data_IF_612102055598
#
_entry.id   IF_612102055598
#
_cell.length_a   1.000
_cell.length_b   1.000
_cell.length_c   1.000
_cell.angle_alpha   90.00
_cell.angle_beta   90.00
_cell.angle_gamma   90.00
#
_symmetry.space_group_name_H-M   'P 1'
#
loop_
_entity.id
_entity.type
_entity.pdbx_description
1 polymer ?
#
# COMPACT_ATOMS: atom_id res chain seq x y z
N UNK A 1 -37.71 -62.65 61.03
CA UNK A 1 -37.87 -61.37 60.59
C UNK A 1 -36.60 -61.32 60.38
N UNK A 2 -36.46 -61.13 59.06
CA UNK A 2 -35.19 -61.02 58.11
C UNK A 2 -34.80 -59.66 57.81
N UNK A 3 -34.06 -58.47 57.67
CA UNK A 3 -33.74 -57.48 57.45
C UNK A 3 -33.25 -57.82 56.36
N UNK A 4 -33.69 -57.12 54.90
CA UNK A 4 -32.68 -56.88 53.99
C UNK A 4 -32.22 -55.65 53.79
N UNK A 5 -31.48 -55.31 54.38
CA UNK A 5 -30.66 -53.52 53.71
C UNK A 5 -30.19 -53.39 52.40
N UNK A 6 -31.15 -52.37 51.84
CA UNK A 6 -30.61 -51.85 50.50
C UNK A 6 -29.10 -51.02 50.18
N UNK A 7 -28.23 -51.04 49.61
CA UNK A 7 -26.92 -50.45 49.46
C UNK A 7 -27.46 -49.56 48.31
N UNK A 8 -27.67 -48.20 48.50
CA UNK A 8 -27.08 -47.29 47.34
C UNK A 8 -25.99 -46.73 47.05
N UNK A 9 -25.79 -47.06 45.61
CA UNK A 9 -24.76 -47.01 44.59
C UNK A 9 -25.04 -45.89 43.91
N UNK A 10 -24.60 -44.37 45.00
CA UNK A 10 -24.06 -43.11 43.92
C UNK A 10 -23.52 -43.13 43.00
N UNK A 11 -23.95 -43.25 41.99
CA UNK A 11 -22.62 -42.79 40.55
C UNK A 11 -22.44 -41.08 40.57
N UNK A 12 -21.26 -40.71 40.96
CA UNK A 12 -20.50 -39.67 40.73
C UNK A 12 -20.01 -39.12 39.12
N UNK A 13 -21.23 -38.45 38.67
CA UNK A 13 -20.96 -38.07 37.39
C UNK A 13 -20.18 -36.81 37.06
N UNK A 14 -18.67 -37.34 36.76
CA UNK A 14 -17.81 -36.17 36.70
C UNK A 14 -17.92 -35.56 35.56
N UNK A 15 -18.23 -34.09 35.81
CA UNK A 15 -18.30 -33.03 34.44
C UNK A 15 -17.03 -33.04 33.66
N UNK A 16 -16.70 -33.01 32.88
CA UNK A 16 -15.33 -33.12 32.27
C UNK A 16 -15.30 -31.47 31.46
N UNK A 17 -14.85 -30.26 32.61
CA UNK A 17 -14.67 -29.09 32.33
C UNK A 17 -13.64 -28.96 30.36
N UNK A 18 -14.69 -28.78 30.25
CA UNK A 18 -13.98 -28.22 28.73
C UNK A 18 -13.38 -26.82 28.81
N UNK A 19 -12.61 -27.15 29.13
CA UNK A 19 -11.49 -25.18 28.69
C UNK A 19 -11.75 -24.96 27.46
N UNK A 20 -12.32 -23.63 27.52
CA UNK A 20 -12.31 -23.06 25.78
C UNK A 20 -11.04 -23.14 25.38
N UNK A 21 -10.91 -23.66 24.23
CA UNK A 21 -9.97 -23.73 23.11
C UNK A 21 -9.19 -21.96 23.12
N UNK A 22 -7.61 -21.83 23.76
CA UNK A 22 -7.46 -20.44 23.88
C UNK A 22 -7.02 -20.33 22.33
N UNK A 23 -7.53 -19.24 21.57
CA UNK A 23 -7.32 -18.89 20.60
C UNK A 23 -5.66 -18.49 20.82
N UNK A 24 -4.88 -19.26 18.95
CA UNK A 24 -3.47 -18.95 18.87
C UNK A 24 -3.48 -17.19 18.86
N UNK A 25 -2.50 -16.62 19.95
CA UNK A 25 -2.27 -15.50 19.42
C UNK A 25 -2.08 -14.71 18.65
N UNK A 26 -2.67 -14.17 18.05
CA UNK A 26 -2.53 -12.95 16.99
C UNK A 26 -1.26 -12.73 16.83
N UNK A 27 -0.52 -12.35 15.25
CA UNK A 27 0.65 -12.27 14.79
C UNK A 27 1.07 -10.88 15.08
N UNK A 28 0.91 -10.13 15.99
CA UNK A 28 1.89 -8.83 15.94
C UNK A 28 2.77 -8.31 14.99
N UNK A 29 2.75 -7.17 15.56
CA UNK A 29 3.96 -6.34 14.46
C UNK A 29 5.52 -7.09 14.66
N UNK A 30 6.15 -7.19 15.65
CA UNK A 30 6.97 -7.55 15.63
C UNK A 30 6.88 -9.51 14.80
N UNK A 31 5.70 -10.15 15.27
CA UNK A 31 5.85 -11.27 14.14
C UNK A 31 5.79 -11.20 13.00
N UNK A 32 4.98 -10.01 12.28
CA UNK A 32 4.95 -9.62 11.05
C UNK A 32 5.93 -9.14 10.06
N UNK A 33 6.58 -8.44 11.10
CA UNK A 33 8.26 -8.02 10.38
C UNK A 33 8.79 -9.41 10.69
N UNK A 34 8.86 -10.31 11.70
CA UNK A 34 9.50 -11.40 11.37
C UNK A 34 9.24 -12.36 9.95
N UNK A 35 8.53 -12.25 9.66
CA UNK A 35 7.67 -13.09 8.07
C UNK A 35 7.81 -12.23 6.92
N UNK A 36 8.06 -10.38 7.14
CA UNK A 36 8.42 -10.08 6.16
C UNK A 36 10.23 -9.96 6.07
N UNK A 37 11.30 -9.94 6.96
CA UNK A 37 12.11 -10.23 6.94
C UNK A 37 12.54 -11.97 5.92
N UNK A 38 11.74 -12.85 6.74
CA UNK A 38 12.48 -14.20 6.05
C UNK A 38 11.83 -14.02 4.45
N UNK A 39 10.76 -13.16 4.27
CA UNK A 39 10.09 -13.05 3.01
C UNK A 39 11.57 -12.40 1.57
N UNK A 40 11.92 -11.03 2.40
CA UNK A 40 12.70 -10.65 2.04
C UNK A 40 14.05 -11.36 1.78
N UNK A 41 14.43 -12.00 2.56
CA UNK A 41 15.64 -13.18 2.68
C UNK A 41 15.80 -13.76 1.50
N UNK A 42 14.31 -14.33 1.45
CA UNK A 42 14.54 -15.63 0.55
C UNK A 42 14.29 -14.94 -1.03
N UNK A 43 13.30 -13.95 -1.23
CA UNK A 43 13.26 -12.86 -2.23
C UNK A 43 14.78 -12.75 -2.93
N UNK A 44 15.87 -12.21 -1.81
CA UNK A 44 17.26 -11.95 -2.57
C UNK A 44 17.66 -13.25 -2.91
N UNK A 45 17.22 -14.77 -2.33
CA UNK A 45 18.28 -16.04 -1.73
C UNK A 45 17.76 -16.29 -3.69
N UNK A 46 16.67 -15.69 -3.80
CA UNK A 46 15.93 -16.38 -5.28
C UNK A 46 15.17 -17.73 -4.79
N UNK A 47 14.72 -18.07 -3.77
CA UNK A 47 14.76 -19.43 -3.27
C UNK A 47 13.21 -19.27 -2.64
N UNK A 48 12.17 -19.32 -3.13
CA UNK A 48 10.61 -19.44 -2.79
C UNK A 48 10.39 -20.37 -1.21
N UNK A 49 11.21 -21.36 -1.39
CA UNK A 49 11.27 -22.44 -0.70
C UNK A 49 11.39 -21.98 1.04
N UNK A 50 12.29 -20.90 1.01
CA UNK A 50 12.44 -20.25 2.05
C UNK A 50 11.79 -19.23 2.99
N UNK A 51 10.65 -18.74 1.92
CA UNK A 51 9.79 -18.21 2.30
C UNK A 51 8.45 -18.04 3.26
N UNK A 52 8.00 -17.90 4.06
CA UNK A 52 7.23 -18.43 5.06
C UNK A 52 5.96 -18.88 4.40
N UNK A 53 5.69 -19.61 3.42
CA UNK A 53 4.28 -18.96 2.44
C UNK A 53 3.47 -20.07 2.67
N UNK A 54 1.87 -19.91 2.79
CA UNK A 54 0.83 -21.13 2.67
C UNK A 54 0.73 -21.99 1.84
N UNK A 55 -0.08 -23.37 1.70
CA UNK A 55 0.20 -23.79 0.58
C UNK A 55 -0.51 -23.57 -0.66
N UNK A 56 -1.64 -22.11 -0.46
CA UNK A 56 -2.09 -21.66 -1.68
C UNK A 56 -2.00 -19.92 -1.41
N UNK A 57 -0.96 -19.64 -2.34
CA UNK A 57 -0.54 -18.18 -2.27
C UNK A 57 -0.84 -16.93 -3.49
N UNK A 58 -1.79 -16.24 -3.85
CA UNK A 58 -2.27 -14.94 -4.72
C UNK A 58 -0.35 -14.09 -4.71
N UNK A 59 0.09 -14.63 -5.69
CA UNK A 59 0.47 -13.82 -6.21
C UNK A 59 0.92 -12.43 -7.44
N UNK A 60 1.18 -11.52 -7.40
CA UNK A 60 0.94 -10.30 -8.62
C UNK A 60 2.46 -9.68 -8.55
N UNK A 61 2.67 -9.13 -9.56
CA UNK A 61 3.89 -8.14 -10.18
C UNK A 61 3.12 -7.42 -10.97
N UNK A 62 3.06 -5.95 -10.65
CA UNK A 62 2.72 -5.20 -11.63
C UNK A 62 1.19 -5.44 -12.31
N UNK A 63 0.23 -5.84 -11.73
CA UNK A 63 -0.93 -6.57 -11.66
C UNK A 63 -0.96 -7.56 -11.90
N UNK A 64 0.06 -8.63 -12.89
CA UNK A 64 -0.37 -9.75 -13.65
C UNK A 64 0.23 -10.74 -12.49
N UNK A 65 -0.45 -12.22 -12.37
CA UNK A 65 -0.77 -12.97 -11.86
C UNK A 65 0.10 -13.98 -12.14
N UNK A 66 1.33 -14.43 -11.57
CA UNK A 66 2.67 -14.86 -11.30
C UNK A 66 2.20 -16.03 -10.09
N UNK A 67 3.39 -16.86 -10.98
CA UNK A 67 3.92 -18.35 -9.63
C UNK A 67 4.94 -17.68 -8.72
N UNK A 68 5.01 -17.79 -7.77
CA UNK A 68 5.87 -17.24 -6.70
C UNK A 68 7.42 -17.97 -7.20
N UNK A 69 8.24 -17.23 -7.79
CA UNK A 69 9.48 -17.49 -8.35
C UNK A 69 9.67 -16.96 -9.43
N UNK A 70 8.45 -16.55 -10.19
CA UNK A 70 8.66 -15.78 -12.06
C UNK A 70 8.73 -14.03 -11.26
N UNK A 71 9.02 -13.50 -12.17
CA UNK A 71 8.92 -11.84 -12.38
C UNK A 71 10.35 -11.58 -11.47
N UNK A 72 9.93 -10.53 -10.31
CA UNK A 72 11.18 -10.25 -9.50
C UNK A 72 11.90 -11.39 -8.94
N UNK A 73 11.69 -12.14 -8.47
CA UNK A 73 12.05 -13.00 -8.08
C UNK A 73 13.69 -14.01 -8.91
N UNK A 74 12.96 -14.43 -10.23
CA UNK A 74 14.04 -14.35 -11.04
C UNK A 74 15.21 -13.53 -11.12
N UNK A 75 15.03 -12.14 -11.13
CA UNK A 75 15.44 -11.08 -11.44
C UNK A 75 16.45 -10.23 -11.00
N UNK A 76 15.86 -10.14 -8.87
CA UNK A 76 16.48 -9.60 -8.71
C UNK A 76 17.94 -9.38 -8.10
N UNK A 77 19.20 -8.71 -8.24
CA UNK A 77 20.36 -9.03 -7.84
C UNK A 77 20.44 -8.92 -6.86
N UNK A 78 20.31 -7.59 -5.50
CA UNK A 78 20.44 -7.44 -4.10
C UNK A 78 18.86 -6.51 -3.96
N UNK A 79 18.82 -6.08 -2.47
CA UNK A 79 17.88 -5.19 -2.14
C UNK A 79 18.99 -3.91 -1.48
N UNK A 80 18.68 -2.94 -1.86
CA UNK A 80 19.35 -1.08 -0.96
C UNK A 80 18.83 -1.11 0.00
N UNK A 81 19.10 -0.02 0.41
CA UNK A 81 19.09 0.48 2.20
C UNK A 81 17.76 0.80 2.25
N UNK A 82 16.76 1.35 1.79
CA UNK A 82 16.15 1.98 1.58
C UNK A 82 14.46 0.92 2.38
N UNK A 83 14.51 1.04 3.61
CA UNK A 83 13.32 0.55 4.24
C UNK A 83 12.49 1.02 5.00
N UNK A 84 11.24 1.00 4.56
CA UNK A 84 9.68 1.76 5.04
C UNK A 84 8.60 0.67 5.13
N UNK A 85 8.97 0.12 6.09
CA UNK A 85 7.73 -0.75 6.61
C UNK A 85 6.60 -0.89 7.48
N UNK A 86 5.91 -1.46 7.20
CA UNK A 86 4.36 -1.09 8.82
C UNK A 86 3.71 -2.53 8.50
N UNK A 87 2.86 -2.31 9.56
CA UNK A 87 2.05 -3.69 9.95
C UNK A 87 0.68 -3.34 9.95
N UNK A 88 -0.45 -4.42 9.91
CA UNK A 88 -1.95 -4.10 10.21
C UNK A 88 -1.93 -5.16 11.43
N UNK A 89 -1.68 -5.39 12.48
CA UNK A 89 -1.91 -6.47 13.18
C UNK A 89 -3.07 -6.94 13.52
N UNK A 90 -4.11 -6.61 13.11
CA UNK A 90 -5.72 -6.71 13.14
C UNK A 90 -6.39 -7.55 12.13
N UNK A 91 -5.72 -7.23 10.69
CA UNK A 91 -5.81 -7.86 9.46
C UNK A 91 -4.62 -8.62 9.01
N UNK A 92 -3.37 -8.85 9.92
CA UNK A 92 -1.95 -9.57 9.08
C UNK A 92 -1.71 -8.57 7.88
N UNK A 93 -2.08 -7.97 7.95
CA UNK A 93 -1.33 -6.80 6.73
C UNK A 93 -0.12 -6.65 6.38
N UNK A 94 0.81 -6.28 5.93
CA UNK A 94 2.13 -5.91 5.92
C UNK A 94 2.75 -4.81 4.55
N UNK A 95 3.08 -3.85 4.88
CA UNK A 95 3.25 -2.38 3.94
C UNK A 95 4.59 -2.46 3.49
N UNK A 96 5.35 -2.53 2.43
CA UNK A 96 7.02 -2.41 2.48
C UNK A 96 7.17 -1.25 1.35
N UNK A 97 8.19 -0.34 1.39
CA UNK A 97 8.64 -0.15 0.47
C UNK A 97 10.21 -0.15 0.35
N UNK A 98 10.76 -0.03 -0.67
CA UNK A 98 11.96 -0.38 -0.61
C UNK A 98 12.48 -0.07 -2.21
N UNK A 99 13.74 -0.14 -2.45
CA UNK A 99 14.75 -0.46 -3.53
C UNK A 99 15.19 -1.31 -3.83
N UNK A 100 14.87 -2.00 -5.02
CA UNK A 100 15.88 -3.54 -5.12
C UNK A 100 16.62 -3.03 -6.76
N UNK A 101 17.52 -3.88 -6.88
CA UNK A 101 18.73 -3.94 -8.07
C UNK A 101 18.24 -5.00 -9.25
N UNK A 102 18.07 -4.86 -10.25
CA UNK A 102 18.16 -6.00 -11.66
C UNK A 102 18.85 -5.48 -12.53
N UNK A 103 19.90 -6.48 -12.78
CA UNK A 103 21.02 -6.05 -14.13
C UNK A 103 21.75 -5.03 -13.64
N UNK A 104 21.86 -4.95 -12.23
CA UNK A 104 22.86 -3.32 -12.20
C UNK A 104 21.16 -1.72 -11.96
N UNK A 105 20.58 -1.98 -12.72
CA UNK A 105 19.51 -0.90 -12.45
C UNK A 105 19.02 -1.11 -11.28
N UNK A 106 18.82 0.31 -10.10
CA UNK A 106 17.97 0.17 -9.12
C UNK A 106 16.45 0.83 -9.71
N UNK A 107 15.71 0.12 -8.69
CA UNK A 107 14.14 0.32 -9.20
C UNK A 107 13.51 0.01 -8.17
N UNK A 108 12.87 1.24 -8.11
CA UNK A 108 11.76 1.83 -6.36
C UNK A 108 10.79 0.81 -6.43
N UNK A 109 10.47 -0.05 -5.12
CA UNK A 109 9.20 -0.83 -5.28
C UNK A 109 8.66 -1.18 -3.88
N UNK A 110 7.33 -1.58 -4.02
CA UNK A 110 6.48 -1.76 -3.01
C UNK A 110 5.83 -2.87 -2.85
N UNK A 111 5.79 -3.50 -1.80
CA UNK A 111 5.36 -4.71 -1.21
C UNK A 111 3.95 -5.16 -0.44
N UNK A 112 3.17 -5.35 -0.69
CA UNK A 112 2.08 -5.69 0.60
C UNK A 112 1.63 -7.53 0.54
N UNK A 113 1.96 -7.85 2.28
CA UNK A 113 1.67 -9.01 2.05
C UNK A 113 0.40 -9.26 3.23
N UNK A 114 0.10 -10.30 2.90
CA UNK A 114 -1.41 -10.68 3.77
C UNK A 114 -0.40 -12.05 4.46
N UNK A 115 -1.10 -11.80 6.04
CA UNK A 115 -0.14 -13.12 6.32
C UNK A 115 -1.71 -13.83 7.37
N UNK A 116 -1.67 -14.75 7.32
CA UNK A 116 -2.50 -16.01 7.78
C UNK A 116 -1.97 -16.80 8.79
N UNK A 117 -1.74 -17.17 9.85
CA UNK A 117 -1.32 -18.35 11.27
C UNK A 117 0.50 -18.08 10.68
N UNK A 118 0.77 -16.83 10.59
CA UNK A 118 2.30 -17.06 10.27
C UNK A 118 2.53 -17.12 8.71
N UNK A 119 2.15 -17.60 8.25
CA UNK A 119 2.24 -17.37 6.61
C UNK A 119 1.75 -17.11 5.82
N UNK A 120 2.32 -16.56 4.99
CA UNK A 120 1.73 -15.31 3.68
C UNK A 120 1.11 -15.97 2.82
N UNK A 121 -0.04 -15.86 2.30
CA UNK A 121 -1.44 -16.03 1.75
C UNK A 121 -1.45 -15.27 0.56
N UNK A 122 -1.18 -13.77 0.80
CA UNK A 122 -1.00 -12.85 -0.86
C UNK A 122 0.51 -12.27 -0.54
N UNK A 123 0.59 -12.01 -2.14
CA UNK A 123 1.53 -11.26 -2.63
C UNK A 123 1.39 -10.21 -3.33
N UNK A 124 1.51 -8.72 -3.67
CA UNK A 124 1.11 -8.22 -4.26
C UNK A 124 2.23 -7.43 -4.44
N UNK A 125 2.78 -7.07 -5.31
CA UNK A 125 4.76 -6.59 -5.51
C UNK A 125 4.42 -5.15 -6.80
N UNK A 126 4.73 -4.17 -6.76
CA UNK A 126 5.01 -3.06 -7.86
C UNK A 126 6.23 -3.11 -8.14
N UNK A 127 6.91 -3.03 -9.18
CA UNK A 127 8.35 -2.81 -9.51
C UNK A 127 8.50 -1.71 -10.50
N UNK A 128 9.08 -0.27 -10.12
CA UNK A 128 9.03 0.52 -11.17
C UNK A 128 10.39 0.62 -11.74
N UNK A 129 10.44 -0.38 -12.77
CA UNK A 129 11.53 -0.09 -13.94
C UNK A 129 11.51 1.35 -14.48
N UNK A 130 13.02 1.22 -14.92
CA UNK A 130 12.71 3.02 -15.72
C UNK A 130 11.94 2.59 -17.10
N UNK A 131 12.05 1.74 -17.59
CA UNK A 131 10.83 1.61 -18.56
C UNK A 131 9.68 1.32 -18.84
N UNK A 132 8.99 1.64 -17.01
CA UNK A 132 7.86 1.27 -16.87
C UNK A 132 7.70 2.70 -16.40
N UNK A 133 7.88 3.84 -15.91
CA UNK A 133 7.40 4.91 -15.69
C UNK A 133 8.69 6.34 -16.12
N UNK A 134 7.91 7.04 -16.52
CA UNK A 134 8.03 8.63 -17.49
C UNK A 134 8.52 9.44 -15.60
N UNK A 135 7.98 8.73 -14.50
CA UNK A 135 8.62 9.84 -13.56
C UNK A 135 9.92 9.40 -13.27
N UNK A 136 10.97 10.88 -13.19
CA UNK A 136 12.18 10.52 -12.87
C UNK A 136 12.36 9.84 -11.37
N UNK A 137 13.34 8.76 -11.26
CA UNK A 137 13.40 8.68 -10.17
C UNK A 137 14.32 8.77 -9.54
N UNK A 138 15.27 8.71 -8.27
CA UNK A 138 16.84 9.15 -8.05
C UNK A 138 16.72 7.61 -6.68
N UNK A 139 17.33 6.53 -7.17
CA UNK A 139 17.65 5.74 -6.21
C UNK A 139 18.60 5.60 -5.10
N UNK A 140 19.21 6.35 -5.59
CA UNK A 140 20.89 6.34 -5.30
C UNK A 140 20.98 7.00 -3.15
N UNK A 141 20.43 7.71 -2.99
CA UNK A 141 20.30 8.30 -1.57
C UNK A 141 18.79 8.11 -0.64
N UNK A 142 17.61 7.23 -1.44
CA UNK A 142 16.39 7.66 -0.78
C UNK A 142 16.48 7.00 0.86
N UNK A 143 16.21 7.90 1.23
CA UNK A 143 15.92 7.18 2.87
C UNK A 143 14.62 7.08 3.31
N UNK A 144 13.46 6.58 3.96
CA UNK A 144 12.55 7.14 4.67
C UNK A 144 12.50 8.63 5.62
N UNK A 145 11.15 9.29 5.66
CA UNK A 145 11.42 10.02 6.14
C UNK A 145 11.40 9.47 7.34
N UNK A 146 11.72 10.62 8.60
CA UNK A 146 11.81 10.07 9.84
C UNK A 146 10.66 9.91 10.23
N UNK A 147 9.49 11.02 10.04
CA UNK A 147 8.12 10.77 10.22
C UNK A 147 7.17 9.20 9.97
N UNK A 148 7.49 8.95 9.05
CA UNK A 148 7.52 7.55 8.62
C UNK A 148 7.25 6.37 9.30
N UNK A 149 8.83 6.49 10.59
CA UNK A 149 8.81 5.63 11.27
C UNK A 149 8.34 6.09 12.63
N UNK A 150 7.68 7.09 12.45
CA UNK A 150 7.01 7.55 14.23
C UNK A 150 6.05 6.63 14.53
N UNK A 151 6.05 6.36 15.99
CA UNK A 151 4.63 5.81 16.83
C UNK A 151 4.29 6.91 17.35
N UNK A 152 3.00 7.16 17.02
CA UNK A 152 2.32 8.34 17.88
C UNK A 152 1.39 8.12 18.97
N UNK A 153 1.45 9.01 19.51
CA UNK A 153 1.03 9.27 20.79
C UNK A 153 -0.05 9.51 20.47
N UNK A 154 -1.40 8.54 21.53
CA UNK A 154 -2.91 8.00 21.54
C UNK A 154 -3.78 9.24 21.28
N UNK A 155 -3.19 10.70 21.84
CA UNK A 155 -4.14 11.59 20.64
C UNK A 155 -3.55 12.25 19.80
N UNK A 156 -3.06 11.69 19.00
CA UNK A 156 -2.31 11.80 17.65
C UNK A 156 -3.00 11.28 16.86
N UNK A 157 -3.22 10.05 17.24
CA UNK A 157 -4.06 8.52 16.37
C UNK A 157 -4.82 9.27 15.82
N UNK A 158 -5.03 8.73 14.77
CA UNK A 158 -6.68 8.73 13.38
C UNK A 158 -7.08 7.71 13.52
N UNK A 159 -8.52 6.79 13.93
CA UNK A 159 -9.55 6.20 14.00
C UNK A 159 -9.11 5.46 12.71
N UNK A 160 -9.16 4.19 12.50
CA UNK A 160 -9.08 3.71 11.69
C UNK A 160 -9.89 3.72 10.16
N UNK A 161 -11.10 3.81 10.48
CA UNK A 161 -12.63 4.07 9.61
C UNK A 161 -12.35 5.79 9.24
N UNK A 162 -11.59 6.27 10.04
CA UNK A 162 -11.08 7.94 9.32
C UNK A 162 -9.94 8.06 8.60
N UNK A 163 -8.70 7.30 8.67
CA UNK A 163 -7.56 6.79 7.72
C UNK A 163 -8.12 6.67 6.34
N UNK A 164 -8.86 5.79 6.36
CA UNK A 164 -9.62 5.39 5.00
C UNK A 164 -10.51 6.31 4.22
N UNK A 165 -11.18 6.98 5.04
CA UNK A 165 -12.28 8.40 4.67
C UNK A 165 -10.89 9.45 3.36
N UNK A 166 -9.92 9.68 4.75
CA UNK A 166 -9.25 10.55 4.61
C UNK A 166 -8.70 10.20 3.25
N UNK A 167 -8.10 8.83 3.43
CA UNK A 167 -7.36 8.32 2.52
C UNK A 167 -8.01 7.99 0.84
N UNK A 168 -9.14 7.93 1.05
CA UNK A 168 -10.23 7.76 -0.01
C UNK A 168 -11.04 9.19 -0.58
N UNK A 169 -11.03 10.05 0.41
CA UNK A 169 -11.32 11.37 -0.03
C UNK A 169 -9.44 12.09 -1.06
N UNK A 170 -8.50 11.62 -0.49
CA UNK A 170 -7.66 12.38 -1.48
C UNK A 170 -7.98 11.76 -2.76
N UNK A 171 -8.38 10.03 -3.12
CA UNK A 171 -8.92 9.42 -4.64
C UNK A 171 -9.84 10.64 -4.98
N UNK A 172 -10.83 11.01 -4.31
CA UNK A 172 -12.05 11.61 -4.60
C UNK A 172 -11.83 12.91 -4.94
N UNK A 173 -10.70 13.50 -4.65
CA UNK A 173 -9.93 14.93 -5.22
C UNK A 173 -9.24 14.77 -6.05
N UNK A 174 -8.65 13.90 -6.49
CA UNK A 174 -7.83 13.69 -7.84
C UNK A 174 -8.98 12.79 -9.17
N UNK A 175 -9.79 12.05 -8.49
CA UNK A 175 -10.83 12.39 -9.88
C UNK A 175 -11.51 13.08 -10.40
N UNK A 176 -12.12 14.07 -9.25
CA UNK A 176 -12.83 15.55 -9.38
C UNK A 176 -12.49 16.43 -10.10
N UNK A 177 -10.99 16.77 -9.65
CA UNK A 177 -9.84 17.45 -10.34
C UNK A 177 -10.61 18.79 -10.58
N UNK A 178 -11.53 19.76 -10.00
CA UNK A 178 -12.13 20.83 -9.98
C UNK A 178 -11.83 22.20 -8.78
N UNK A 179 -11.19 21.47 -8.20
CA UNK A 179 -10.40 22.08 -7.38
C UNK A 179 -11.19 22.10 -5.88
N UNK A 180 -11.85 21.25 -5.21
CA UNK A 180 -12.50 21.09 -4.18
C UNK A 180 -11.71 20.08 -3.68
N UNK A 181 -11.56 20.24 -2.75
CA UNK A 181 -10.74 19.18 -1.40
C UNK A 181 -11.49 18.29 -0.52
N UNK A 182 -11.60 16.98 -0.84
CA UNK A 182 -12.32 15.97 -0.27
C UNK A 182 -11.57 15.03 0.95
N UNK A 183 -10.28 15.81 1.07
CA UNK A 183 -9.67 15.25 2.42
C UNK A 183 -9.19 16.05 3.15
N UNK A 184 -8.35 16.13 4.55
CA UNK A 184 -7.70 17.15 4.82
C UNK A 184 -6.07 17.03 4.73
N UNK A 185 -5.67 18.05 4.45
CA UNK A 185 -3.86 18.17 4.45
C UNK A 185 -3.35 18.72 5.51
N UNK A 186 -2.00 18.61 6.07
CA UNK A 186 -1.31 18.89 7.05
C UNK A 186 -0.59 20.24 5.74
N UNK A 187 -0.48 21.69 5.98
CA UNK A 187 -0.21 22.84 5.58
C UNK A 187 1.48 22.34 4.75
N UNK A 188 2.01 21.30 5.50
CA UNK A 188 3.88 21.26 5.02
C UNK A 188 3.58 19.81 4.63
N UNK A 189 2.83 19.30 4.28
CA UNK A 189 2.21 18.08 3.15
C UNK A 189 3.28 17.94 1.87
N UNK A 190 3.69 16.89 1.81
CA UNK A 190 4.52 16.00 0.62
C UNK A 190 4.44 14.96 0.23
N UNK A 191 4.39 14.57 -0.86
CA UNK A 191 4.71 13.67 -1.73
C UNK A 191 5.74 13.44 -2.55
N UNK A 192 5.70 11.92 -2.28
CA UNK A 192 7.40 11.44 -2.91
C UNK A 192 6.40 10.15 -3.87
N UNK A 193 6.75 9.83 -5.16
CA UNK A 193 6.31 9.20 -6.51
C UNK A 193 7.77 8.61 -7.25
N UNK A 194 7.61 6.97 -6.63
CA UNK A 194 8.83 6.43 -7.86
C UNK A 194 9.84 6.95 -6.75
N UNK A 195 10.20 6.95 -5.60
CA UNK A 195 11.30 7.68 -4.96
C UNK A 195 11.61 9.39 -5.10
N UNK A 196 10.76 10.15 -6.25
CA UNK A 196 10.91 11.16 -6.38
C UNK A 196 9.96 12.61 -5.91
N UNK A 197 10.20 13.81 -4.96
CA UNK A 197 9.48 14.40 -4.09
C UNK A 197 8.57 15.02 -5.33
N UNK A 198 7.60 15.36 -5.50
CA UNK A 198 6.70 15.67 -6.45
C UNK A 198 5.65 17.15 -6.30
N UNK A 199 5.91 17.30 -4.97
CA UNK A 199 5.77 18.88 -3.99
C UNK A 199 6.38 18.95 -3.31
N UNK A 200 6.33 20.82 -3.46
CA UNK A 200 7.31 21.11 -2.37
C UNK A 200 8.74 21.38 -2.96
N UNK A 201 8.83 21.19 -4.48
CA UNK A 201 10.18 20.72 -4.62
C UNK A 201 10.52 21.94 -5.11
N UNK A 202 11.76 22.16 -4.55
CA UNK A 202 12.95 23.54 -4.52
C UNK A 202 14.18 22.90 -5.61
N UNK A 203 13.95 22.49 -5.79
CA UNK A 203 15.32 21.52 -7.05
C UNK A 203 15.25 22.08 -8.30
N UNK A 204 16.40 22.40 -8.69
CA UNK A 204 16.81 22.65 -10.33
C UNK A 204 15.66 21.20 -11.33
N UNK A 205 15.20 21.95 -11.69
CA UNK A 205 14.45 21.52 -13.11
C UNK A 205 13.00 20.91 -12.52
N UNK A 206 12.98 21.09 -11.67
CA UNK A 206 11.29 21.01 -11.09
C UNK A 206 10.29 22.05 -11.47
N UNK A 207 9.36 21.12 -11.94
CA UNK A 207 7.93 22.15 -12.53
C UNK A 207 7.33 23.18 -11.50
N UNK A 208 6.73 23.64 -12.11
CA UNK A 208 5.71 25.21 -11.37
C UNK A 208 5.35 24.23 -10.50
N UNK A 209 4.30 23.28 -10.93
CA UNK A 209 3.41 22.48 -10.04
C UNK A 209 4.18 21.80 -9.47
N UNK A 210 5.45 21.03 -9.23
CA UNK A 210 5.75 20.49 -8.38
C UNK A 210 6.26 21.21 -7.36
N UNK A 211 6.46 22.53 -7.51
CA UNK A 211 7.06 23.58 -6.32
C UNK A 211 5.78 23.87 -5.29
N UNK A 212 4.51 23.28 -5.55
CA UNK A 212 3.05 23.68 -4.62
C UNK A 212 3.35 22.65 -3.86
N UNK A 213 2.73 22.62 -2.85
CA UNK A 213 2.29 21.73 -1.51
C UNK A 213 1.09 20.58 -2.19
N UNK A 214 0.43 20.04 -1.35
CA UNK A 214 -0.41 19.03 -1.63
C UNK A 214 -1.36 19.17 -1.88
N UNK A 215 -2.00 20.10 -1.43
CA UNK A 215 -3.77 20.84 -1.82
C UNK A 215 -3.43 21.86 -2.20
N UNK A 216 -2.40 22.73 -2.56
CA UNK A 216 -1.91 23.86 -3.85
C UNK A 216 -3.07 23.23 -4.87
N UNK A 217 -1.96 21.93 -5.23
CA UNK A 217 -1.68 21.43 -6.68
C UNK A 217 -2.91 20.96 -6.89
N UNK A 218 -3.84 20.47 -5.96
CA UNK A 218 -5.27 20.14 -6.36
C UNK A 218 -6.27 20.92 -6.39
N UNK A 219 -6.22 22.38 -5.71
CA UNK A 219 -6.41 23.34 -5.92
C UNK A 219 -7.09 24.20 -7.41
N UNK A 220 -5.81 24.10 -8.06
CA UNK A 220 -5.64 24.62 -9.25
C UNK A 220 -6.38 23.45 -10.32
N UNK A 221 -7.24 22.13 -10.08
CA UNK A 221 -7.34 21.42 -10.62
C UNK A 221 -5.78 20.95 -11.71
N UNK A 222 -5.09 20.44 -11.47
CA UNK A 222 -3.99 20.06 -12.74
C UNK A 222 -4.10 18.84 -13.20
N UNK A 223 -4.60 17.99 -12.09
CA UNK A 223 -4.41 16.62 -12.75
C UNK A 223 -5.96 16.43 -13.56
N UNK A 224 -6.18 17.09 -14.26
CA UNK A 224 -7.70 17.10 -14.87
C UNK A 224 -7.70 15.90 -15.95
N UNK A 225 -6.31 15.73 -16.66
CA UNK A 225 -5.86 14.26 -17.83
C UNK A 225 -5.87 13.42 -16.97
N UNK A 226 -6.21 13.07 -15.80
CA UNK A 226 -6.87 11.86 -15.44
C UNK A 226 -8.06 11.77 -15.19
N UNK A 227 -8.59 10.71 -16.18
CA UNK A 227 -9.85 10.04 -16.66
C UNK A 227 -10.74 9.57 -15.15
N UNK A 228 -10.26 8.65 -14.71
CA UNK A 228 -10.67 7.67 -13.71
C UNK A 228 -9.94 7.16 -12.89
N UNK A 229 -10.26 6.81 -11.99
CA UNK A 229 -9.96 6.60 -10.15
C UNK A 229 -10.64 5.00 -9.89
N UNK A 230 -10.19 3.82 -9.81
CA UNK A 230 -11.06 2.38 -9.54
C UNK A 230 -10.26 1.46 -8.91
N UNK A 231 -10.61 0.84 -8.68
CA UNK A 231 -10.68 -0.60 -8.11
C UNK A 231 -9.54 0.03 -6.36
N UNK A 232 -10.40 1.01 -6.15
CA UNK A 232 -9.47 1.71 -4.53
C UNK A 232 -9.70 0.44 -3.52
N UNK A 233 -8.25 0.28 -3.01
CA UNK A 233 -8.68 -1.22 -1.78
C UNK A 233 -7.53 0.03 -0.96
N UNK A 234 -7.56 -0.36 0.59
CA UNK A 234 -7.58 -0.13 1.79
C UNK A 234 -6.72 -1.22 2.40
N UNK A 235 -5.24 -1.65 2.51
CA UNK A 235 -5.10 -3.11 2.50
C UNK A 235 -4.49 -3.47 3.58
N UNK A 236 -3.98 -2.22 4.17
CA UNK A 236 -3.01 -1.89 5.29
C UNK A 236 -3.07 -0.60 6.12
N UNK A 237 -3.30 -0.58 7.22
CA UNK A 237 -3.98 0.36 8.17
C UNK A 237 -3.01 0.17 9.51
N UNK A 238 -2.20 0.97 9.48
CA UNK A 238 -1.23 0.59 11.18
C UNK A 238 -1.62 1.71 11.76
N UNK A 239 -2.40 1.97 12.95
CA UNK A 239 -3.31 3.25 13.48
C UNK A 239 -2.27 3.51 14.55
N UNK A 240 -1.23 2.97 14.68
CA UNK A 240 0.20 3.17 15.69
C UNK A 240 0.94 4.33 15.24
N UNK A 241 0.80 4.14 13.99
CA UNK A 241 1.50 4.98 13.11
C UNK A 241 1.42 5.92 12.50
N UNK A 242 -0.05 5.86 12.03
CA UNK A 242 -1.05 6.56 11.23
C UNK A 242 -0.52 6.24 10.15
N UNK A 243 -0.26 4.79 9.47
CA UNK A 243 -0.26 4.45 7.97
C UNK A 243 -1.57 3.98 7.40
N UNK A 244 -1.71 4.61 5.97
CA UNK A 244 -2.88 3.66 5.37
C UNK A 244 -2.27 3.48 4.28
N UNK A 245 -2.01 2.24 3.07
CA UNK A 245 -1.58 2.10 2.43
C UNK A 245 -2.50 1.03 1.49
N UNK A 246 -2.88 2.20 0.39
CA UNK A 246 -4.02 1.96 -0.87
C UNK A 246 -3.82 1.80 -2.13
N UNK A 247 -4.11 0.61 -2.39
CA UNK A 247 -4.04 0.27 -3.98
C UNK A 247 -4.87 0.37 -4.95
N UNK A 248 -4.64 1.03 -5.80
CA UNK A 248 -5.66 1.70 -6.93
C UNK A 248 -5.00 1.80 -8.64
N UNK A 249 -6.14 2.02 -8.82
CA UNK A 249 -5.39 2.42 -10.87
C UNK A 249 -6.29 3.83 -10.98
N UNK A 250 -5.39 4.80 -11.74
CA UNK A 250 -5.51 5.39 -12.50
C UNK A 250 -5.49 5.42 -13.65
N UNK A 251 -6.64 5.24 -14.97
CA UNK A 251 -6.92 5.77 -15.97
C UNK A 251 -6.31 6.63 -16.70
N UNK A 252 -5.66 6.97 -17.69
CA UNK A 252 -5.42 7.93 -18.49
C UNK A 252 -6.08 7.34 -19.95
N UNK A 253 -7.14 8.41 -20.93
CA UNK A 253 -7.24 7.80 -22.38
C UNK A 253 -6.59 8.65 -22.81
N UNK A 254 -5.86 9.72 -22.54
CA UNK A 254 -4.64 10.25 -23.06
C UNK A 254 -5.36 11.77 -24.55
N UNK A 255 -7.10 11.79 -23.78
CA UNK A 255 -7.53 12.57 -25.18
C UNK A 255 -7.69 14.07 -24.68
N UNK A 256 -7.12 14.28 -23.46
CA UNK A 256 -7.06 15.65 -23.11
C UNK A 256 -5.61 16.50 -23.25
N UNK A 257 -6.13 17.67 -24.27
CA UNK A 257 -4.99 18.09 -24.68
C UNK A 257 -4.54 19.37 -24.24
N UNK A 258 -5.40 20.26 -24.26
CA UNK A 258 -5.37 21.47 -23.41
C UNK A 258 -6.07 22.12 -22.72
N UNK A 259 -5.83 22.20 -21.58
CA UNK A 259 -7.10 22.46 -20.56
C UNK A 259 -6.33 23.80 -19.68
N UNK A 260 -7.68 24.13 -18.46
CA UNK A 260 -7.56 25.11 -18.17
C UNK A 260 -7.44 25.02 -16.66
N UNK A 261 -6.97 25.35 -15.79
CA UNK A 261 -6.71 25.30 -14.31
C UNK A 261 -7.86 25.87 -13.65
N UNK A 262 -8.08 25.90 -12.42
CA UNK A 262 -8.99 26.99 -11.63
C UNK A 262 -8.90 28.64 -11.89
N UNK A 263 -7.62 28.94 -11.75
CA UNK A 263 -6.91 30.20 -11.79
C UNK A 263 -7.03 30.95 -13.27
N UNK A 264 -7.82 30.10 -14.21
CA UNK A 264 -7.50 30.28 -15.44
C UNK A 264 -6.60 30.10 -16.43
N UNK A 265 -5.13 29.93 -16.09
CA UNK A 265 -4.23 29.39 -16.71
C UNK A 265 -4.52 28.13 -17.92
N UNK A 266 -3.62 28.02 -19.05
CA UNK A 266 -4.00 26.96 -19.52
C UNK A 266 -2.75 26.22 -19.72
N UNK A 267 -2.74 24.88 -19.14
CA UNK A 267 -2.18 23.64 -19.64
C UNK A 267 -2.19 23.03 -20.18
N UNK A 268 -1.55 21.99 -20.78
CA UNK A 268 -1.01 21.71 -22.00
C UNK A 268 -0.82 19.70 -21.23
N UNK A 269 -1.64 18.95 -21.09
CA UNK A 269 -1.42 17.53 -20.68
C UNK A 269 -0.36 16.94 -21.32
N UNK A 270 0.43 16.50 -20.43
CA UNK A 270 1.87 15.71 -21.03
C UNK A 270 1.36 14.13 -21.78
N UNK A 271 0.59 13.54 -21.37
CA UNK A 271 -0.02 12.10 -21.44
C UNK A 271 -0.92 12.22 -22.43
N UNK A 272 -0.42 12.31 -23.42
CA UNK A 272 -1.06 11.68 -25.06
C UNK A 272 -1.52 10.57 -25.32
N UNK A 273 -1.28 9.54 -24.87
CA UNK A 273 -1.17 7.40 -25.03
C UNK A 273 -1.92 7.39 -23.91
N UNK A 274 -2.95 6.16 -24.42
CA UNK A 274 -3.92 5.84 -23.43
C UNK A 274 -3.18 4.49 -22.64
N UNK A 275 -3.21 4.60 -20.99
CA UNK A 275 -2.78 3.93 -20.51
C UNK A 275 -3.32 4.17 -19.05
N UNK A 276 -2.37 3.12 -17.68
CA UNK A 276 -3.40 3.13 -16.91
C UNK A 276 -2.34 3.34 -16.07
N UNK A 277 -2.60 4.00 -14.50
CA UNK A 277 -1.46 3.73 -13.25
C UNK A 277 -2.07 3.04 -12.59
N UNK A 278 -0.71 1.14 -12.61
CA UNK A 278 -1.12 0.70 -11.57
C UNK A 278 -0.31 1.08 -10.40
N UNK A 279 -1.15 1.13 -8.95
CA UNK A 279 -0.30 1.94 -7.80
C UNK A 279 -0.55 1.38 -6.36
N UNK A 280 0.49 1.65 -5.61
CA UNK A 280 0.21 1.21 -4.28
C UNK A 280 0.76 2.72 -4.05
N UNK A 281 -0.28 3.60 -2.79
CA UNK A 281 0.15 4.71 -1.99
C UNK A 281 0.08 4.63 -0.54
N UNK A 282 0.94 4.94 -0.15
CA UNK A 282 1.10 5.21 1.82
C UNK A 282 0.48 6.87 2.10
N UNK A 283 -0.44 6.89 2.81
CA UNK A 283 -0.62 8.17 3.65
C UNK A 283 -0.20 8.24 5.12
N UNK A 284 0.75 9.10 5.29
CA UNK A 284 0.78 9.12 6.70
C UNK A 284 -0.06 10.09 7.24
N UNK A 285 -0.82 9.92 7.94
CA UNK A 285 -1.62 10.60 8.93
C UNK A 285 -1.93 11.00 10.00
N UNK A 286 -1.68 12.19 10.74
CA UNK A 286 -1.38 12.36 12.14
C UNK A 286 -2.45 13.52 12.53
N UNK A 287 -3.33 13.29 14.04
CA UNK A 287 -4.03 14.05 14.38
C UNK A 287 -5.09 14.61 13.21
N UNK A 288 -5.36 13.38 12.17
CA UNK A 288 -6.73 13.59 11.06
C UNK A 288 -6.41 14.38 10.06
N UNK A 289 -4.66 14.85 9.63
CA UNK A 289 -4.41 15.35 8.36
C UNK A 289 -3.48 14.38 7.61
N UNK A 290 -3.21 14.49 6.34
CA UNK A 290 -2.15 13.84 5.63
C UNK A 290 -1.05 14.51 6.06
N UNK A 291 0.09 14.23 5.99
CA UNK A 291 1.17 14.73 6.28
C UNK A 291 2.06 14.28 5.20
N UNK A 292 2.63 13.27 4.80
CA UNK A 292 2.80 12.73 3.66
C UNK A 292 2.40 11.57 2.86
N UNK A 293 2.92 11.23 1.84
CA UNK A 293 2.51 10.65 0.71
C UNK A 293 3.50 9.96 0.12
N UNK A 294 3.87 8.36 -0.14
CA UNK A 294 4.57 8.00 -0.39
C UNK A 294 4.48 6.51 -1.77
N UNK A 295 4.35 7.27 -3.07
CA UNK A 295 3.53 6.16 -3.85
C UNK A 295 4.54 5.23 -5.00
N UNK A 296 4.61 4.28 -5.15
CA UNK A 296 5.22 3.52 -6.00
C UNK A 296 4.13 2.81 -7.41
N UNK A 297 4.40 3.29 -8.32
CA UNK A 297 3.61 3.12 -9.62
C UNK A 297 4.04 2.85 -10.58
N UNK A 298 3.32 2.25 -11.96
CA UNK A 298 3.58 1.64 -13.07
C UNK A 298 2.74 1.92 -14.37
N UNK A 299 3.49 2.06 -15.53
CA UNK A 299 2.23 1.95 -16.64
C UNK A 299 2.12 0.38 -17.01
N UNK A 300 0.42 0.51 -17.11
CA UNK A 300 0.06 -0.89 -17.73
C UNK A 300 -1.01 -0.59 -18.76
N UNK A 301 -1.40 -1.40 -19.52
CA UNK A 301 -2.13 -1.03 -20.94
C UNK A 301 -3.54 -0.28 -19.90
N UNK A 302 -4.49 0.16 -21.06
CA UNK A 302 -5.25 1.29 -20.61
C UNK A 302 -6.64 0.46 -20.39
N UNK A 303 -7.13 0.75 -18.98
CA UNK A 303 -8.18 -0.36 -18.53
C UNK A 303 -8.01 -2.05 -17.96
N UNK A 304 -6.61 -1.68 -17.63
CA UNK A 304 -6.23 -3.23 -17.44
C UNK A 304 -6.71 -3.61 -16.31
N UNK A 305 -8.01 -4.80 -16.04
CA UNK A 305 -8.67 -5.20 -14.94
C UNK A 305 -7.61 -5.61 -13.98
N UNK A 306 -8.02 -5.57 -12.87
CA UNK A 306 -7.48 -5.73 -11.26
C UNK A 306 -7.60 -7.74 -11.36
N UNK A 307 -6.41 -7.84 -10.79
CA UNK A 307 -7.08 -9.35 -10.55
C UNK A 307 -7.53 -9.40 -8.93
N UNK A 308 -7.69 -8.17 -8.33
CA UNK A 308 -7.37 -8.49 -7.09
C UNK A 308 -9.61 -7.82 -6.49
N UNK A 309 -9.92 -7.48 -7.62
CA UNK A 309 -11.52 -6.82 -7.17
C UNK A 309 -11.94 -8.12 -8.02
N UNK A 310 -13.12 -8.38 -7.68
CA UNK A 310 -14.35 -9.26 -8.33
C UNK A 310 -15.05 -8.42 -9.94
N UNK A 311 -14.64 -9.34 -10.81
CA UNK A 311 -14.69 -9.08 -12.44
C UNK A 311 -13.70 -7.65 -12.78
N UNK A 312 -12.36 -8.04 -12.22
CA UNK A 312 -11.50 -6.97 -12.36
C UNK A 312 -11.62 -5.88 -12.50
N UNK A 313 -12.83 -5.16 -12.19
CA UNK A 313 -13.39 -3.43 -12.47
C UNK A 313 -14.20 -3.16 -11.25
N UNK A 314 -13.91 -2.29 -10.81
CA UNK A 314 -14.35 -1.59 -9.67
C UNK A 314 -14.57 -0.49 -10.78
N UNK A 315 -16.05 0.34 -10.93
CA UNK A 315 -16.01 1.51 -11.12
C UNK A 315 -17.07 2.52 -10.12
N UNK A 316 -16.70 3.14 -9.17
CA UNK A 316 -17.12 4.49 -8.31
C UNK A 316 -17.50 5.67 -8.72
#
# INVERSE_FOLDING_TARGET
MRIVTLLLAMAALGFAAISPAQAAPKCDRACLYGVLDQYLAALTAKDPSKAPLAGKVRNTENNVALKVGDGVWGTIASMGTYDFRFADPETGGIGFYGVLTEARTAAPFTLRLRVKDKKITEIETIVARPQDSLVPFTTAEIAPKPMLNEMLAPEQRTPRKRMIELANGYFNTLQQNNGQIHTVFDPACNRRENGFQTTNNTGEGASPTMKLGCEEAFKLGYYLFDDRLRSRRFEVIDEERGLVMAAAFIDHAGVVGEYKLTDGRTMNAGYRRPHTWCLMETFKIKAGKIEQIEAVFVYVPYRMPSPWVKGGFEYE
#
